data_IF_015748253603
#
_entry.id   IF_015748253603
#
_cell.length_a   1.000
_cell.length_b   1.000
_cell.length_c   1.000
_cell.angle_alpha   90.00
_cell.angle_beta   90.00
_cell.angle_gamma   90.00
#
_symmetry.space_group_name_H-M   'P 1'
#
loop_
_entity.id
_entity.type
_entity.pdbx_description
1 polymer ?
#
# COMPACT_ATOMS: atom_id res chain seq x y z
N UNK A 1 1.77 -38.17 -5.60
CA UNK A 1 1.13 -37.67 -6.40
C UNK A 1 1.82 -36.03 -6.10
N UNK A 2 2.28 -35.07 -7.06
CA UNK A 2 3.25 -34.15 -7.47
C UNK A 2 2.64 -32.92 -6.92
N UNK A 3 3.38 -31.77 -6.06
CA UNK A 3 3.30 -31.37 -5.39
C UNK A 3 2.41 -30.04 -5.87
N UNK A 4 1.47 -29.75 -5.63
CA UNK A 4 0.55 -28.36 -6.05
C UNK A 4 0.66 -27.12 -5.52
N UNK A 5 2.57 -26.76 -6.40
CA UNK A 5 2.98 -25.41 -6.37
C UNK A 5 2.79 -25.16 -7.34
N UNK A 6 1.30 -24.67 -7.04
CA UNK A 6 0.89 -23.40 -8.36
C UNK A 6 1.75 -21.98 -7.98
N UNK A 7 2.82 -21.73 -8.91
CA UNK A 7 3.78 -20.66 -9.16
C UNK A 7 2.97 -19.48 -8.90
N UNK A 8 3.33 -19.11 -7.36
CA UNK A 8 2.68 -17.78 -7.19
C UNK A 8 3.28 -16.38 -7.70
N UNK A 9 3.06 -15.85 -8.93
CA UNK A 9 3.84 -15.21 -9.31
C UNK A 9 3.35 -13.95 -8.78
N UNK A 10 4.80 -12.55 -8.65
CA UNK A 10 4.95 -11.84 -8.09
C UNK A 10 3.11 -10.99 -8.14
N UNK A 11 2.81 -10.37 -9.46
CA UNK A 11 1.55 -10.17 -9.33
C UNK A 11 0.29 -10.79 -9.07
N UNK A 12 0.63 -11.96 -9.23
CA UNK A 12 -0.79 -13.05 -8.03
C UNK A 12 -0.69 -12.16 -6.31
N UNK A 13 0.41 -12.13 -6.17
CA UNK A 13 0.61 -12.01 -4.75
C UNK A 13 -0.33 -10.09 -4.35
N UNK A 14 0.62 -9.41 -5.08
CA UNK A 14 -0.11 -7.95 -5.43
C UNK A 14 -1.52 -7.92 -5.71
N UNK A 15 -1.96 -8.40 -6.36
CA UNK A 15 -3.93 -8.75 -6.46
C UNK A 15 -4.16 -9.44 -5.18
N UNK A 16 -3.46 -10.59 -4.45
CA UNK A 16 -4.17 -10.88 -3.40
C UNK A 16 -3.80 -9.79 -2.16
N UNK A 17 -3.17 -8.88 -1.92
CA UNK A 17 -2.46 -7.74 -0.94
C UNK A 17 -3.59 -6.16 -1.47
N UNK A 18 -3.50 -6.23 -2.40
CA UNK A 18 -4.65 -5.35 -2.80
C UNK A 18 -6.38 -5.28 -2.60
N UNK A 19 -6.70 -6.75 -3.26
CA UNK A 19 -7.63 -7.07 -2.41
C UNK A 19 -7.97 -7.68 -0.81
N UNK A 20 -6.91 -7.66 -0.28
CA UNK A 20 -7.22 -7.73 1.01
C UNK A 20 -6.61 -6.68 2.01
N UNK A 21 -6.66 -5.39 1.02
CA UNK A 21 -6.69 -4.12 2.10
C UNK A 21 -7.85 -3.65 2.25
N UNK A 22 -8.29 -2.95 3.69
CA UNK A 22 -9.14 -2.38 4.20
C UNK A 22 -9.78 -1.35 3.11
N UNK A 23 -11.35 -1.22 3.07
CA UNK A 23 -11.97 -0.20 2.45
C UNK A 23 -11.53 0.85 2.51
N UNK A 24 -10.81 0.99 3.78
CA UNK A 24 -10.30 2.82 4.23
C UNK A 24 -8.93 2.88 3.36
N UNK A 25 -8.21 2.01 2.74
CA UNK A 25 -7.44 1.71 1.68
C UNK A 25 -7.88 1.77 -0.22
N UNK A 26 -9.00 1.83 -0.07
CA UNK A 26 -9.37 2.02 -1.74
C UNK A 26 -9.16 2.91 -2.34
N UNK A 27 -8.76 4.35 -1.59
CA UNK A 27 -8.17 5.53 -2.30
C UNK A 27 -6.67 4.82 -3.17
N UNK A 28 -6.29 4.28 -2.41
CA UNK A 28 -4.10 3.08 -2.50
C UNK A 28 -4.50 2.58 -3.60
N UNK A 29 -5.75 1.45 -3.33
CA UNK A 29 -5.83 0.75 -4.58
C UNK A 29 -6.00 0.94 -5.57
N UNK A 30 -7.17 2.02 -5.57
CA UNK A 30 -7.26 3.01 -7.27
C UNK A 30 -6.52 3.47 -7.58
N UNK A 31 -5.39 4.24 -6.49
CA UNK A 31 -4.10 5.15 -7.13
C UNK A 31 -2.94 3.84 -8.06
N UNK A 32 -3.04 2.55 -6.94
CA UNK A 32 -2.27 1.78 -7.74
C UNK A 32 -2.83 1.50 -9.02
N UNK A 33 -3.89 0.96 -9.41
CA UNK A 33 -4.35 0.16 -10.47
C UNK A 33 -4.35 1.67 -11.28
N UNK A 34 -4.54 2.68 -11.29
CA UNK A 34 -4.39 4.02 -12.50
C UNK A 34 -2.95 3.82 -12.81
N UNK A 35 -2.47 4.08 -11.35
CA UNK A 35 -0.93 4.28 -12.04
C UNK A 35 0.04 2.91 -13.22
N UNK A 36 -0.83 1.47 -12.43
CA UNK A 36 -0.05 0.60 -13.54
C UNK A 36 -0.88 -0.79 -13.52
N UNK A 37 -1.07 -1.55 -14.25
CA UNK A 37 -1.72 -3.02 -14.00
C UNK A 37 -0.60 -4.06 -12.68
N UNK A 38 -1.94 -3.99 -11.59
CA UNK A 38 -1.04 -5.04 -10.33
C UNK A 38 -0.70 -6.28 -10.87
N UNK A 39 -0.83 -6.68 -11.85
CA UNK A 39 -0.82 -7.77 -12.70
C UNK A 39 1.26 -8.07 -12.70
N UNK A 40 1.15 -7.03 -13.49
CA UNK A 40 2.64 -6.61 -13.90
C UNK A 40 3.73 -5.89 -12.80
N UNK A 41 3.20 -5.61 -11.69
CA UNK A 41 3.81 -5.25 -10.73
C UNK A 41 4.70 -5.83 -9.45
N UNK A 42 5.86 -5.83 -9.41
CA UNK A 42 6.98 -7.15 -8.71
C UNK A 42 6.04 -6.56 -7.24
N UNK A 43 6.62 -7.58 -6.50
CA UNK A 43 5.88 -7.25 -4.53
C UNK A 43 7.04 -6.79 -4.04
N UNK A 44 8.39 -6.27 -4.31
CA UNK A 44 8.96 -4.84 -3.73
C UNK A 44 8.58 -3.70 -4.43
N UNK A 45 7.99 -3.69 -5.64
CA UNK A 45 7.32 -2.06 -5.55
C UNK A 45 6.31 -1.51 -5.25
N UNK A 46 4.98 -3.16 -5.12
CA UNK A 46 4.02 -2.51 -3.76
C UNK A 46 4.22 -2.49 -2.60
N UNK A 47 5.40 -2.96 -1.84
CA UNK A 47 5.68 -3.14 -0.37
C UNK A 47 6.20 -1.54 -0.37
N UNK A 48 7.24 -1.22 -1.33
CA UNK A 48 7.69 0.41 -1.29
C UNK A 48 6.62 1.11 -1.62
N UNK A 49 5.53 1.41 -1.95
CA UNK A 49 4.63 1.65 -2.41
C UNK A 49 3.46 2.00 -0.80
N UNK A 50 3.64 1.16 -0.67
CA UNK A 50 2.66 1.34 0.73
C UNK A 50 3.36 1.49 1.92
N UNK A 51 4.48 1.11 1.59
CA UNK A 51 5.63 1.43 3.61
C UNK A 51 5.94 3.55 3.09
N UNK A 52 5.96 3.85 1.59
CA UNK A 52 6.38 5.24 1.91
C UNK A 52 4.89 6.35 1.86
N UNK A 53 3.92 5.42 1.41
CA UNK A 53 2.56 6.47 1.70
C UNK A 53 2.13 6.62 3.53
N UNK A 54 2.97 5.16 4.06
CA UNK A 54 2.44 4.97 5.27
C UNK A 54 3.61 6.30 6.07
N UNK A 55 4.55 6.01 6.21
CA UNK A 55 5.58 7.25 6.27
C UNK A 55 4.97 8.44 6.46
N UNK A 56 4.51 8.47 4.88
CA UNK A 56 4.46 9.67 3.91
C UNK A 56 2.64 10.63 5.59
N UNK A 57 1.92 9.78 6.22
CA UNK A 57 0.73 8.96 6.66
C UNK A 57 1.40 9.98 8.08
N UNK A 58 2.00 9.32 8.53
CA UNK A 58 2.67 9.57 9.87
C UNK A 58 3.57 10.61 10.15
N UNK A 59 4.55 11.51 9.11
CA UNK A 59 4.74 12.60 9.01
C UNK A 59 3.91 13.59 9.20
N UNK A 60 2.94 13.43 8.68
CA UNK A 60 1.83 14.54 8.38
C UNK A 60 0.78 14.61 9.58
N UNK A 61 0.62 13.73 10.40
CA UNK A 61 0.19 13.57 11.41
C UNK A 61 0.76 14.12 12.59
N UNK A 62 2.15 13.38 12.75
CA UNK A 62 3.15 14.40 13.61
C UNK A 62 2.87 16.25 13.50
N UNK A 63 3.17 16.53 12.29
CA UNK A 63 2.94 17.73 11.70
C UNK A 63 1.88 18.61 12.24
N UNK A 64 0.72 17.61 11.79
CA UNK A 64 -1.00 18.22 12.68
C UNK A 64 -0.81 18.57 13.90
N UNK A 65 -0.35 17.66 14.82
CA UNK A 65 0.11 17.58 16.19
C UNK A 65 0.75 19.11 16.63
N UNK A 66 2.14 18.64 16.64
CA UNK A 66 2.91 20.04 16.86
C UNK A 66 2.02 21.21 16.67
N UNK A 67 1.49 21.83 15.27
CA UNK A 67 0.61 22.45 14.62
C UNK A 67 -0.54 22.72 16.00
N UNK A 68 -1.21 22.36 16.36
CA UNK A 68 -2.40 22.20 16.98
C UNK A 68 -1.82 22.50 18.35
N UNK A 69 -0.46 22.11 18.69
CA UNK A 69 -0.38 22.51 20.03
C UNK A 69 0.78 23.83 20.05
N UNK A 70 1.06 24.22 18.82
CA UNK A 70 1.45 25.74 18.77
C UNK A 70 -0.02 26.43 18.50
N UNK A 71 -1.05 26.23 18.44
CA UNK A 71 -2.21 27.10 18.00
C UNK A 71 -2.38 27.17 18.95
N UNK A 72 -2.44 26.37 20.64
CA UNK A 72 -2.97 26.52 21.65
C UNK A 72 -2.13 26.95 22.55
N UNK A 73 -0.77 27.83 22.75
CA UNK A 73 -0.29 28.88 23.11
C UNK A 73 -0.71 29.90 23.49
#
# INVERSE_FOLDING_TARGET
>A
MATQGETLTDGKICEKITRSLLEKYDYIVCAIEESKEVSEMSLEELQSSLEARELRLLERNKKKIVEQALLAQ
#
